data_IF_920515549777
#
_entry.id   IF_920515549777
#
_cell.length_a   1.000
_cell.length_b   1.000
_cell.length_c   1.000
_cell.angle_alpha   90.00
_cell.angle_beta   90.00
_cell.angle_gamma   90.00
#
_symmetry.space_group_name_H-M   'P 1'
#
loop_
_entity.id
_entity.type
_entity.pdbx_description
1 polymer ?
#
# COMPACT_ATOMS: atom_id res chain seq x y z
N UNK A 1 14.59 -53.26 14.61
CA UNK A 1 12.75 -53.22 15.20
C UNK A 1 12.75 -51.61 14.55
N UNK A 2 11.60 -51.87 13.24
CA UNK A 2 11.59 -50.89 12.23
C UNK A 2 10.57 -50.49 12.26
N UNK A 3 9.91 -49.23 12.95
CA UNK A 3 8.70 -48.69 12.94
C UNK A 3 8.17 -47.98 11.31
N UNK A 4 7.45 -48.61 10.48
CA UNK A 4 6.85 -48.00 9.43
C UNK A 4 6.17 -46.64 9.48
N UNK A 5 6.35 -45.39 9.01
CA UNK A 5 5.60 -44.21 8.45
C UNK A 5 4.33 -44.75 7.66
N UNK A 6 3.26 -44.53 8.18
CA UNK A 6 2.16 -44.87 7.11
C UNK A 6 1.66 -43.49 6.46
N UNK A 7 1.98 -43.80 5.20
CA UNK A 7 1.55 -42.26 4.81
C UNK A 7 -0.11 -42.33 4.26
N UNK A 8 -0.66 -41.62 4.64
CA UNK A 8 -1.97 -41.30 4.39
C UNK A 8 -2.49 -40.60 2.96
N UNK A 9 -2.97 -40.78 2.02
CA UNK A 9 -3.12 -40.16 0.71
C UNK A 9 -4.32 -39.44 1.19
N UNK A 10 -4.49 -38.10 0.95
CA UNK A 10 -5.56 -37.60 0.92
C UNK A 10 -7.00 -38.45 -0.80
N UNK A 11 -8.22 -38.36 0.03
CA UNK A 11 -9.20 -39.17 -0.96
C UNK A 11 -9.72 -37.86 -1.90
N UNK A 12 -9.96 -38.44 -3.29
CA UNK A 12 -10.59 -37.69 -4.55
C UNK A 12 -12.08 -37.42 -4.34
N UNK A 13 -12.13 -36.39 -4.58
CA UNK A 13 -13.40 -35.70 -4.20
C UNK A 13 -13.45 -34.45 -5.46
N UNK A 14 -13.68 -34.93 -6.78
CA UNK A 14 -13.92 -33.93 -8.01
C UNK A 14 -15.29 -33.87 -7.72
N UNK A 15 -15.63 -32.18 -7.36
CA UNK A 15 -17.08 -31.71 -7.99
C UNK A 15 -16.94 -30.39 -8.75
N UNK A 16 -17.20 -30.70 -10.23
CA UNK A 16 -17.34 -29.92 -11.04
C UNK A 16 -18.26 -28.92 -11.00
N UNK A 17 -18.12 -27.67 -10.73
CA UNK A 17 -18.97 -26.38 -10.37
C UNK A 17 -18.58 -25.54 -12.40
N UNK A 18 -19.68 -25.27 -12.76
CA UNK A 18 -19.77 -24.67 -13.84
C UNK A 18 -19.24 -22.80 -13.81
N UNK A 19 -17.83 -23.36 -14.54
CA UNK A 19 -16.95 -21.67 -14.47
C UNK A 19 -18.31 -20.63 -15.32
N UNK A 20 -19.04 -19.86 -14.50
CA UNK A 20 -19.30 -18.69 -15.18
C UNK A 20 -18.32 -17.49 -14.80
N UNK A 21 -18.18 -16.79 -15.81
CA UNK A 21 -17.40 -15.93 -16.46
C UNK A 21 -18.26 -14.15 -16.14
N UNK A 22 -16.84 -13.61 -14.94
CA UNK A 22 -16.95 -12.61 -14.66
C UNK A 22 -16.61 -11.20 -15.03
N UNK A 23 -15.96 -11.39 -16.37
CA UNK A 23 -14.83 -10.70 -17.06
C UNK A 23 -15.57 -9.31 -17.22
N UNK A 24 -16.69 -9.11 -17.28
CA UNK A 24 -17.95 -7.83 -17.49
C UNK A 24 -17.96 -6.88 -16.06
N UNK A 25 -17.69 -7.42 -15.00
CA UNK A 25 -18.19 -6.60 -14.02
C UNK A 25 -16.65 -5.59 -13.20
N UNK A 26 -15.51 -5.96 -13.35
CA UNK A 26 -14.47 -5.27 -12.52
C UNK A 26 -14.26 -4.07 -13.56
N UNK A 27 -14.05 -4.24 -15.07
CA UNK A 27 -13.84 -3.19 -16.00
C UNK A 27 -15.10 -2.10 -15.55
N UNK A 28 -16.03 -2.10 -15.64
CA UNK A 28 -16.89 -1.67 -15.58
C UNK A 28 -16.64 -0.57 -14.25
N UNK A 29 -16.04 -1.11 -12.92
CA UNK A 29 -16.18 -0.24 -11.86
C UNK A 29 -14.70 0.47 -12.10
N UNK A 30 -13.58 0.38 -12.76
CA UNK A 30 -12.42 1.14 -13.13
C UNK A 30 -12.82 2.57 -14.40
N UNK A 31 -13.74 1.62 -15.01
CA UNK A 31 -14.27 2.79 -16.24
C UNK A 31 -15.41 3.86 -15.64
N UNK A 32 -16.15 3.32 -14.58
CA UNK A 32 -16.95 4.20 -13.69
C UNK A 32 -16.02 5.45 -12.83
N UNK A 33 -15.09 4.75 -12.28
CA UNK A 33 -14.31 6.02 -11.53
C UNK A 33 -13.67 6.88 -12.33
N UNK A 34 -13.23 6.43 -13.76
CA UNK A 34 -12.65 7.53 -14.77
C UNK A 34 -13.31 7.97 -15.49
N UNK A 35 -14.92 7.59 -15.48
CA UNK A 35 -15.86 8.30 -15.97
C UNK A 35 -16.23 9.74 -15.23
N UNK A 36 -16.12 9.55 -14.24
CA UNK A 36 -16.92 10.27 -12.94
C UNK A 36 -15.62 11.67 -12.68
N UNK A 37 -14.60 11.42 -13.32
CA UNK A 37 -13.42 12.18 -13.51
C UNK A 37 -13.45 13.58 -14.27
N UNK A 38 -14.19 13.26 -15.48
CA UNK A 38 -14.13 13.99 -16.43
C UNK A 38 -15.46 15.15 -16.76
N UNK A 39 -16.41 14.94 -15.55
CA UNK A 39 -17.45 15.94 -15.49
C UNK A 39 -17.27 17.27 -14.30
N UNK A 40 -16.48 16.86 -13.34
CA UNK A 40 -16.33 18.08 -12.46
C UNK A 40 -15.75 19.79 -12.95
N UNK A 41 -16.75 20.68 -12.86
CA UNK A 41 -16.02 21.91 -13.06
C UNK A 41 -15.37 22.31 -12.59
N UNK A 42 -14.07 22.60 -13.13
CA UNK A 42 -12.94 23.32 -13.23
C UNK A 42 -13.42 24.56 -11.59
N UNK A 43 -13.63 24.44 -10.35
CA UNK A 43 -14.00 25.89 -9.61
C UNK A 43 -12.30 26.20 -8.91
N UNK A 44 -11.63 26.65 -9.51
CA UNK A 44 -10.60 26.73 -9.05
C UNK A 44 -10.63 27.60 -7.14
N UNK A 45 -10.29 26.83 -6.79
CA UNK A 45 -10.01 27.34 -5.01
C UNK A 45 -8.64 25.98 -5.01
N UNK A 46 -7.29 26.13 -4.91
CA UNK A 46 -6.18 25.44 -5.21
C UNK A 46 -5.98 25.00 -3.35
N UNK A 47 -6.76 24.17 -3.59
CA UNK A 47 -6.60 23.39 -1.98
C UNK A 47 -5.41 22.87 -2.27
N UNK A 48 -4.16 23.22 -0.98
CA UNK A 48 -3.18 22.36 -0.96
C UNK A 48 -3.46 21.23 -0.85
N UNK A 49 -2.84 20.21 -2.03
CA UNK A 49 -2.51 18.66 -1.15
C UNK A 49 -1.59 18.87 -0.49
N UNK A 50 -1.72 18.02 0.44
CA UNK A 50 -0.68 18.22 1.61
C UNK A 50 0.67 16.45 0.80
N UNK A 51 0.06 15.97 0.29
CA UNK A 51 0.75 14.64 -0.73
C UNK A 51 0.15 13.69 0.07
N UNK A 52 0.52 12.36 -1.02
CA UNK A 52 -0.17 11.21 -1.12
C UNK A 52 0.73 10.33 -0.57
N UNK A 53 0.09 8.98 0.50
CA UNK A 53 1.04 7.99 1.07
C UNK A 53 1.36 6.80 0.21
N UNK A 54 1.51 7.13 -1.18
CA UNK A 54 2.10 6.16 -2.42
C UNK A 54 3.02 6.76 -3.01
N UNK A 55 4.45 6.48 -3.56
CA UNK A 55 4.18 5.25 -3.53
C UNK A 55 5.52 4.32 -2.62
N UNK A 56 5.93 5.42 -1.82
CA UNK A 56 6.48 4.93 -0.31
C UNK A 56 6.76 3.84 0.15
N UNK A 57 7.39 3.38 1.03
CA UNK A 57 7.14 2.60 2.30
C UNK A 57 6.82 3.48 3.21
N UNK A 58 5.61 3.04 3.74
CA UNK A 58 4.97 4.19 5.20
C UNK A 58 4.29 4.82 4.37
N UNK A 59 4.02 5.96 5.48
CA UNK A 59 3.09 7.26 4.65
C UNK A 59 3.40 8.49 5.38
N UNK A 60 3.04 9.48 4.51
CA UNK A 60 3.68 10.73 4.81
C UNK A 60 3.52 11.14 5.91
N UNK A 61 4.07 11.93 7.05
CA UNK A 61 3.86 12.59 8.11
C UNK A 61 2.77 13.97 7.69
N UNK A 62 2.07 13.98 6.73
CA UNK A 62 1.17 14.67 6.80
C UNK A 62 -0.48 14.61 6.60
N UNK A 63 -1.59 15.62 7.07
CA UNK A 63 -2.57 14.88 6.71
C UNK A 63 -4.03 15.98 6.24
N UNK A 64 -4.11 15.27 5.55
CA UNK A 64 -5.77 16.05 4.99
C UNK A 64 -6.44 17.14 5.83
N UNK A 65 -6.59 18.26 5.35
CA UNK A 65 -7.39 19.27 5.61
C UNK A 65 -8.90 18.76 6.14
N UNK A 66 -9.61 19.43 7.23
CA UNK A 66 -11.11 18.89 7.17
C UNK A 66 -11.95 18.68 6.26
N UNK A 67 -12.65 17.53 6.00
CA UNK A 67 -13.32 17.63 4.54
C UNK A 67 -13.02 17.37 3.53
N UNK A 68 -11.61 17.29 3.57
CA UNK A 68 -10.89 16.73 1.76
C UNK A 68 -10.19 15.52 1.80
N UNK A 69 -10.83 14.70 0.74
CA UNK A 69 -10.36 13.50 0.95
C UNK A 69 -9.41 13.20 -0.20
N UNK A 70 -8.62 11.86 -0.33
CA UNK A 70 -8.02 11.18 -1.25
C UNK A 70 -8.12 10.11 -1.36
N UNK A 71 -8.49 9.51 -3.13
CA UNK A 71 -8.20 7.80 -3.47
C UNK A 71 -7.09 8.06 -4.15
N UNK A 72 -6.56 6.73 -3.42
CA UNK A 72 -5.17 6.22 -3.69
C UNK A 72 -5.21 4.56 -4.53
N UNK A 73 -4.78 4.07 -5.41
CA UNK A 73 -5.09 3.05 -5.72
C UNK A 73 -3.98 2.14 -6.71
N UNK A 74 -3.26 1.23 -5.98
CA UNK A 74 -2.76 0.53 -6.65
C UNK A 74 -2.53 -0.35 -7.88
N UNK A 75 -2.27 -0.16 -9.44
CA UNK A 75 -2.99 -1.05 -10.46
C UNK A 75 -2.10 -1.54 -11.10
N UNK A 76 -1.49 -2.58 -11.03
CA UNK A 76 -1.87 -3.36 -9.45
C UNK A 76 -0.54 -2.82 -9.02
N UNK A 77 -0.07 -3.36 -7.23
CA UNK A 77 1.16 -3.41 -6.99
C UNK A 77 1.70 -4.84 -6.67
N UNK A 78 2.61 -5.60 -7.14
CA UNK A 78 2.66 -6.59 -6.93
C UNK A 78 4.42 -7.03 -5.83
N UNK A 79 4.74 -8.59 -5.53
CA UNK A 79 5.42 -9.17 -5.17
C UNK A 79 5.58 -10.44 -5.75
N UNK A 80 7.14 -10.50 -5.71
CA UNK A 80 7.46 -12.15 -6.32
C UNK A 80 8.37 -12.66 -5.11
N UNK A 81 8.32 -13.67 -4.87
CA UNK A 81 9.09 -14.26 -3.78
C UNK A 81 9.10 -15.90 -4.59
N UNK A 82 10.31 -16.59 -4.33
CA UNK A 82 10.27 -18.31 -4.10
C UNK A 82 9.21 -18.70 -5.59
N UNK A 83 9.21 -17.60 -6.85
CA UNK A 83 8.62 -17.86 -7.79
C UNK A 83 7.31 -18.13 -8.09
N UNK A 84 6.47 -17.46 -6.60
CA UNK A 84 5.25 -17.17 -6.55
C UNK A 84 5.27 -16.06 -6.68
N UNK A 85 3.77 -15.15 -6.87
CA UNK A 85 3.84 -13.44 -7.84
C UNK A 85 2.93 -13.46 -6.92
N UNK A 86 2.24 -12.48 -6.19
CA UNK A 86 1.42 -12.02 -5.59
C UNK A 86 0.97 -10.06 -6.29
N UNK A 87 -0.33 -10.24 -6.91
CA UNK A 87 -0.62 -9.17 -7.03
C UNK A 87 -1.74 -8.25 -6.49
N UNK A 88 -1.46 -7.10 -6.31
CA UNK A 88 -2.84 -6.22 -5.45
C UNK A 88 -3.17 -5.04 -6.12
N UNK A 89 -4.41 -5.22 -6.69
CA UNK A 89 -5.26 -3.80 -6.64
C UNK A 89 -5.48 -3.46 -5.29
N UNK A 90 -4.93 -2.63 -4.45
CA UNK A 90 -5.40 -1.86 -3.38
C UNK A 90 -6.06 -0.69 -3.99
N UNK A 91 -7.01 -0.36 -2.68
CA UNK A 91 -7.69 1.17 -2.82
C UNK A 91 -7.08 1.82 -1.56
N UNK A 92 -7.01 2.64 -1.35
CA UNK A 92 -6.92 3.71 -0.10
C UNK A 92 -7.28 4.95 0.12
N UNK A 93 -8.79 4.88 0.37
CA UNK A 93 -9.39 6.24 1.05
C UNK A 93 -8.60 6.64 2.28
N UNK A 94 -8.83 8.31 1.97
CA UNK A 94 -8.01 8.92 3.30
C UNK A 94 -9.21 10.36 3.56
N UNK A 95 -9.40 10.46 4.50
CA UNK A 95 -10.40 11.80 4.92
C UNK A 95 -9.70 12.87 5.89
N UNK A 96 -9.70 13.53 5.79
CA UNK A 96 -9.30 14.47 6.76
C UNK A 96 -10.08 15.13 7.53
N UNK A 97 -9.94 15.03 8.83
CA UNK A 97 -11.08 14.78 10.35
C UNK A 97 -10.92 16.14 10.69
N UNK A 98 -9.34 16.96 10.95
CA UNK A 98 -9.15 18.17 11.27
C UNK A 98 -8.23 18.63 11.11
N UNK A 99 -7.12 19.14 12.10
CA UNK A 99 -5.71 20.28 11.49
C UNK A 99 -4.81 19.31 11.65
N UNK A 100 -4.78 17.94 12.50
CA UNK A 100 -4.09 17.07 12.55
C UNK A 100 -4.38 15.58 13.15
N UNK A 101 -5.80 15.31 12.35
CA UNK A 101 -6.24 13.51 12.19
C UNK A 101 -6.54 13.67 11.03
N UNK A 102 -6.70 12.62 10.54
CA UNK A 102 -6.89 11.85 8.99
C UNK A 102 -7.07 10.28 9.81
N UNK A 103 -8.61 10.35 9.17
CA UNK A 103 -8.86 8.67 9.00
C UNK A 103 -8.84 7.98 7.32
N UNK A 104 -8.12 6.88 7.74
CA UNK A 104 -8.14 5.52 6.80
C UNK A 104 -9.05 4.56 6.31
N UNK A 105 -9.05 4.22 5.42
CA UNK A 105 -9.87 3.06 5.06
C UNK A 105 -9.12 2.21 3.89
N UNK A 106 -8.73 1.29 3.83
CA UNK A 106 -8.22 0.35 2.68
C UNK A 106 -8.81 -0.96 2.99
N UNK A 107 -8.37 -1.69 1.48
CA UNK A 107 -8.74 -3.08 0.78
C UNK A 107 -8.26 -2.94 -0.44
N UNK A 108 -8.52 -3.97 -1.16
CA UNK A 108 -8.00 -4.05 -2.35
C UNK A 108 -8.77 -5.65 -2.83
N UNK A 109 -7.97 -6.64 -3.84
CA UNK A 109 -8.13 -7.29 -4.44
C UNK A 109 -6.71 -7.62 -4.95
N UNK A 110 -6.80 -9.56 -4.25
CA UNK A 110 -5.48 -9.92 -4.54
C UNK A 110 -5.41 -11.00 -5.47
N UNK A 111 -4.45 -11.44 -6.10
CA UNK A 111 -4.52 -12.59 -7.43
C UNK A 111 -2.73 -13.02 -6.55
N UNK A 112 -2.75 -14.08 -5.96
CA UNK A 112 -1.54 -15.31 -6.05
C UNK A 112 -1.34 -16.66 -7.64
N UNK A 113 -0.42 -16.11 -8.16
CA UNK A 113 0.32 -17.14 -8.60
C UNK A 113 1.37 -17.32 -8.42
N UNK A 114 1.34 -18.99 -8.34
CA UNK A 114 2.55 -19.79 -7.88
C UNK A 114 2.42 -21.52 -8.71
N UNK A 115 3.08 -22.43 -7.70
CA UNK A 115 2.90 -23.80 -8.19
C UNK A 115 1.16 -24.04 -7.92
N UNK A 116 0.66 -24.03 -9.35
CA UNK A 116 -0.69 -24.38 -8.65
C UNK A 116 -2.21 -23.56 -9.51
N UNK A 117 -3.28 -23.81 -9.38
CA UNK A 117 -4.27 -22.69 -9.99
C UNK A 117 -4.02 -21.35 -9.26
N UNK A 118 -4.12 -20.40 -9.87
CA UNK A 118 -4.14 -19.15 -9.70
C UNK A 118 -5.21 -18.78 -8.53
N UNK A 119 -5.12 -18.29 -7.85
CA UNK A 119 -5.87 -18.07 -6.55
C UNK A 119 -6.58 -16.68 -6.88
N UNK A 120 -7.68 -15.69 -6.03
CA UNK A 120 -7.49 -14.67 -5.88
C UNK A 120 -8.72 -14.27 -5.41
N UNK A 121 -8.98 -13.02 -4.60
CA UNK A 121 -10.33 -12.89 -3.44
C UNK A 121 -9.80 -11.10 -3.21
N UNK A 122 -10.80 -10.85 -2.48
CA UNK A 122 -10.47 -9.57 -1.73
C UNK A 122 -10.10 -9.36 -0.44
N UNK A 123 -9.08 -8.43 -0.83
CA UNK A 123 -8.29 -8.61 0.60
C UNK A 123 -8.93 -8.11 1.60
N UNK A 124 -8.72 -7.98 3.14
CA UNK A 124 -9.20 -7.56 4.27
C UNK A 124 -9.38 -6.25 4.03
N UNK A 125 -10.11 -5.58 5.15
CA UNK A 125 -10.47 -4.00 5.26
C UNK A 125 -9.72 -3.73 6.20
N UNK A 126 -8.95 -2.67 6.09
CA UNK A 126 -8.33 -1.88 7.24
C UNK A 126 -8.91 -0.78 7.62
N UNK A 127 -8.31 -0.13 8.72
CA UNK A 127 -9.34 1.23 9.36
C UNK A 127 -7.93 1.99 10.09
N UNK A 128 -7.59 2.92 9.85
CA UNK A 128 -6.58 3.32 10.84
C UNK A 128 -7.36 5.04 10.55
N UNK A 129 -6.05 5.26 11.83
CA UNK A 129 -6.34 6.39 12.30
C UNK A 129 -5.14 7.24 12.08
N UNK A 130 -4.68 8.37 11.44
CA UNK A 130 -3.28 8.93 11.46
C UNK A 130 -3.31 10.48 12.08
N UNK A 131 -2.43 10.66 12.92
CA UNK A 131 -2.33 12.04 13.46
C UNK A 131 -0.90 12.27 13.06
N UNK A 132 -0.62 13.62 12.37
CA UNK A 132 0.38 14.10 11.83
C UNK A 132 0.43 15.52 12.49
N UNK A 133 1.57 16.31 11.87
CA UNK A 133 1.81 17.72 12.73
C UNK A 133 3.38 18.51 11.50
N UNK A 134 3.42 19.02 10.87
CA UNK A 134 4.68 19.79 9.81
C UNK A 134 4.21 21.07 10.46
N UNK A 135 5.43 21.69 10.61
CA UNK A 135 5.87 23.39 10.70
C UNK A 135 6.70 23.63 9.45
N UNK A 136 6.22 24.84 9.07
CA UNK A 136 7.23 25.27 7.81
C UNK A 136 9.19 25.28 8.79
N UNK A 137 9.91 24.84 8.60
CA UNK A 137 11.54 24.65 8.79
C UNK A 137 11.33 23.65 9.85
N UNK A 138 10.73 23.24 10.07
CA UNK A 138 10.64 21.95 11.10
C UNK A 138 10.68 20.78 11.00
N UNK A 139 10.94 19.73 11.78
CA UNK A 139 10.77 17.79 11.04
C UNK A 139 9.15 17.79 11.49
N UNK A 140 8.96 17.20 10.11
CA UNK A 140 7.32 16.95 10.04
C UNK A 140 7.39 15.59 11.01
N UNK A 141 6.53 14.82 11.80
CA UNK A 141 6.07 13.49 12.14
C UNK A 141 4.76 13.22 12.14
N UNK A 142 4.36 11.87 12.23
CA UNK A 142 3.26 11.85 12.14
C UNK A 142 3.27 10.38 12.70
N UNK A 143 2.23 9.70 13.19
CA UNK A 143 2.08 8.54 14.17
C UNK A 143 0.55 7.65 13.21
N UNK A 144 0.41 6.64 12.91
CA UNK A 144 -0.71 6.05 12.58
C UNK A 144 -0.88 4.48 13.50
N UNK A 145 -2.24 4.72 14.03
CA UNK A 145 -2.47 3.09 14.44
C UNK A 145 -3.43 2.56 13.63
N UNK A 146 -3.87 1.26 13.32
CA UNK A 146 -4.85 0.64 12.42
C UNK A 146 -5.06 -0.59 12.87
N UNK A 147 -5.96 -1.15 12.70
CA UNK A 147 -6.52 -2.75 12.55
C UNK A 147 -6.83 -3.05 10.98
N UNK A 148 -6.81 -4.27 10.72
CA UNK A 148 -7.21 -4.88 9.76
C UNK A 148 -8.28 -6.16 10.16
N UNK A 149 -9.50 -6.03 9.55
CA UNK A 149 -10.41 -6.75 9.94
C UNK A 149 -10.19 -8.32 9.28
N UNK A 150 -11.17 -9.42 9.52
CA UNK A 150 -10.45 -10.78 9.27
C UNK A 150 -12.20 -11.01 8.18
N UNK A 151 -12.29 -9.85 7.05
CA UNK A 151 -13.21 -9.43 6.07
C UNK A 151 -12.90 -10.60 4.70
N UNK A 152 -12.04 -10.88 4.85
CA UNK A 152 -11.08 -10.78 3.27
C UNK A 152 -11.83 -12.02 2.52
N UNK A 153 -11.39 -12.79 1.59
CA UNK A 153 -11.68 -13.45 0.90
C UNK A 153 -10.95 -14.84 0.81
N UNK A 154 -11.40 -15.97 1.21
CA UNK A 154 -10.60 -17.09 0.66
C UNK A 154 -9.34 -17.08 1.35
N UNK A 155 -8.32 -17.63 0.67
CA UNK A 155 -6.55 -17.84 1.27
C UNK A 155 -6.07 -16.30 1.58
N UNK A 156 -7.10 -15.20 0.91
CA UNK A 156 -6.69 -13.54 1.28
C UNK A 156 -7.62 -13.23 2.97
N UNK A 157 -8.21 -13.84 3.74
CA UNK A 157 -8.79 -13.66 4.77
C UNK A 157 -7.83 -13.90 5.97
N UNK A 158 -7.21 -12.69 6.38
CA UNK A 158 -6.72 -13.01 7.50
C UNK A 158 -7.53 -14.06 8.86
N UNK A 159 -6.65 -15.21 9.67
CA UNK A 159 -7.32 -16.03 10.29
C UNK A 159 -8.08 -15.08 11.71
N UNK A 160 -6.89 -13.71 12.12
CA UNK A 160 -7.05 -12.91 13.05
C UNK A 160 -7.36 -11.51 12.84
N UNK A 161 -7.42 -10.35 13.76
CA UNK A 161 -7.24 -9.07 13.03
C UNK A 161 -5.47 -8.85 13.99
N UNK A 162 -5.16 -7.99 12.58
CA UNK A 162 -3.82 -7.13 12.58
C UNK A 162 -4.06 -5.95 13.18
N UNK A 163 -3.02 -5.57 14.13
CA UNK A 163 -2.89 -4.16 14.62
C UNK A 163 -1.68 -3.44 14.28
N UNK A 164 -1.81 -2.66 13.52
CA UNK A 164 -0.27 -1.76 13.10
C UNK A 164 -0.35 -0.41 14.01
N UNK A 165 1.26 -0.79 14.37
CA UNK A 165 1.80 1.41 15.14
C UNK A 165 2.56 1.84 13.69
N UNK A 166 2.63 2.51 13.53
CA UNK A 166 3.49 3.09 12.39
C UNK A 166 3.92 5.10 13.23
N UNK A 167 4.83 5.22 12.62
CA UNK A 167 5.54 6.57 13.08
C UNK A 167 6.29 7.01 11.69
N UNK A 168 6.39 8.16 11.31
CA UNK A 168 7.21 8.68 10.01
C UNK A 168 7.61 10.16 10.88
N UNK A 169 8.75 9.83 10.30
CA UNK A 169 9.18 11.35 10.18
C UNK A 169 9.98 12.04 9.09
N UNK A 170 9.64 13.44 8.65
CA UNK A 170 10.58 13.73 7.63
C UNK A 170 10.95 15.17 7.44
N UNK A 171 12.28 15.64 7.06
CA UNK A 171 12.66 16.80 6.75
C UNK A 171 13.23 17.52 5.77
N UNK A 172 13.07 18.34 5.44
CA UNK A 172 13.39 19.37 4.30
C UNK A 172 14.23 19.67 4.12
N UNK A 173 15.45 19.67 3.24
CA UNK A 173 16.65 20.16 2.81
C UNK A 173 16.97 21.45 1.90
N UNK A 174 15.30 21.62 1.55
CA UNK A 174 15.26 23.23 1.15
C UNK A 174 15.81 22.39 -0.77
N UNK A 175 14.89 23.08 -1.71
CA UNK A 175 15.02 22.82 -3.03
C UNK A 175 14.04 21.85 -3.20
N UNK A 176 12.96 21.54 -2.37
CA UNK A 176 11.74 20.30 -2.85
C UNK A 176 12.56 19.20 -2.73
N UNK A 177 13.79 18.61 -1.64
CA UNK A 177 14.48 17.53 -1.12
C UNK A 177 14.33 17.08 0.01
N UNK A 178 13.51 15.83 0.29
CA UNK A 178 13.24 15.64 1.43
C UNK A 178 14.05 14.30 1.64
N UNK A 179 14.02 13.93 3.24
CA UNK A 179 14.37 13.06 3.54
C UNK A 179 13.50 12.31 4.70
N UNK A 180 12.93 10.85 4.49
CA UNK A 180 12.16 10.12 5.71
C UNK A 180 12.96 9.03 6.69
N UNK A 181 12.17 8.78 7.13
CA UNK A 181 12.49 7.71 8.30
C UNK A 181 10.87 7.26 9.06
N UNK A 182 10.93 5.93 8.69
CA UNK A 182 9.43 5.08 8.43
C UNK A 182 10.14 4.24 10.15
N UNK A 183 9.10 3.73 10.79
CA UNK A 183 8.88 2.65 11.23
C UNK A 183 7.90 2.31 11.77
N UNK A 184 7.54 1.03 11.77
CA UNK A 184 6.58 -0.30 11.86
C UNK A 184 6.39 -1.10 12.84
N UNK A 185 5.12 -1.73 13.54
CA UNK A 185 4.67 -2.63 14.18
C UNK A 185 3.72 -3.30 13.95
N UNK A 186 3.75 -4.66 13.36
CA UNK A 186 2.24 -5.67 13.22
C UNK A 186 2.56 -6.15 14.29
N UNK A 187 0.94 -6.46 14.91
CA UNK A 187 0.48 -7.31 15.84
C UNK A 187 -0.36 -8.11 15.03
N UNK A 188 -0.24 -9.56 15.07
CA UNK A 188 -1.52 -10.47 14.22
C UNK A 188 -0.66 -12.27 14.20
N UNK A 189 -1.55 -12.83 13.10
CA UNK A 189 -0.61 -14.11 13.25
C UNK A 189 0.76 -13.88 12.87
N UNK A 190 1.30 -13.03 12.29
CA UNK A 190 2.81 -13.04 12.07
C UNK A 190 2.86 -12.28 12.56
N UNK A 191 3.99 -11.55 13.43
CA UNK A 191 4.36 -10.14 14.15
C UNK A 191 5.16 -9.49 13.15
N UNK A 192 5.41 -8.72 12.76
CA UNK A 192 6.51 -8.25 12.20
C UNK A 192 6.88 -6.87 12.70
N UNK A 193 8.03 -6.27 12.01
CA UNK A 193 8.84 -5.16 12.43
C UNK A 193 9.61 -4.46 11.36
N UNK A 194 9.35 -3.22 10.84
CA UNK A 194 9.86 -2.26 9.26
C UNK A 194 10.63 -1.35 10.28
N UNK A 195 11.60 -0.93 9.45
CA UNK A 195 12.09 0.44 9.52
C UNK A 195 12.80 0.06 7.88
N UNK A 196 12.32 1.63 7.90
CA UNK A 196 12.52 2.50 6.06
C UNK A 196 13.56 3.73 6.15
N UNK A 197 14.35 4.07 5.22
CA UNK A 197 14.46 5.44 4.95
C UNK A 197 14.44 5.82 3.54
N UNK A 198 14.02 6.67 3.43
CA UNK A 198 14.15 7.40 1.82
C UNK A 198 14.84 8.84 1.52
N UNK A 199 14.98 8.87 0.75
CA UNK A 199 15.51 10.80 0.37
C UNK A 199 14.85 10.70 -0.99
N UNK A 200 14.01 12.26 -1.60
CA UNK A 200 13.04 12.38 -2.94
C UNK A 200 13.86 13.89 -3.22
N UNK A 201 13.75 13.87 -4.28
CA UNK A 201 14.21 15.15 -5.06
C UNK A 201 13.33 14.91 -6.17
N UNK A 202 13.03 16.44 -6.73
CA UNK A 202 11.95 16.89 -7.91
C UNK A 202 13.45 16.67 -9.31
N UNK A 203 12.87 16.38 -10.28
CA UNK A 203 12.71 16.30 -11.81
C UNK A 203 12.29 17.04 -12.90
N UNK A 204 12.40 18.44 -11.91
CA UNK A 204 11.63 19.53 -13.23
C UNK A 204 10.49 19.70 -11.90
N UNK A 205 9.46 20.68 -12.83
CA UNK A 205 8.25 20.83 -12.13
C UNK A 205 6.97 20.29 -11.85
N UNK A 206 6.70 18.66 -12.38
CA UNK A 206 5.80 18.27 -12.42
C UNK A 206 6.36 16.24 -12.38
N UNK A 207 7.45 16.47 -11.80
CA UNK A 207 7.88 14.86 -11.51
C UNK A 207 9.05 14.60 -10.95
N UNK A 208 8.91 14.16 -9.57
CA UNK A 208 9.78 13.67 -8.44
C UNK A 208 10.28 12.16 -8.78
N UNK A 209 11.66 11.62 -7.92
CA UNK A 209 12.00 10.57 -7.54
C UNK A 209 12.77 10.41 -6.39
N UNK A 210 12.54 9.04 -6.21
CA UNK A 210 12.80 8.67 -4.47
C UNK A 210 13.72 7.43 -4.59
N UNK A 211 14.66 7.38 -3.72
CA UNK A 211 15.57 6.07 -3.37
C UNK A 211 14.76 5.78 -1.76
N UNK A 212 15.00 4.65 -1.33
CA UNK A 212 14.51 4.06 0.00
C UNK A 212 15.39 2.63 0.45
N UNK A 213 15.31 2.36 1.35
CA UNK A 213 15.83 1.50 1.81
C UNK A 213 15.13 0.95 3.15
N UNK A 214 14.84 -0.02 3.37
CA UNK A 214 14.13 -0.92 3.91
C UNK A 214 14.70 -2.62 4.82
N UNK A 215 14.43 -2.27 6.29
CA UNK A 215 14.98 -3.44 7.13
C UNK A 215 13.57 -4.51 7.52
N UNK A 216 13.54 -5.60 7.66
CA UNK A 216 12.45 -5.95 8.24
C UNK A 216 12.29 -7.40 8.98
N UNK A 217 11.85 -7.48 10.50
CA UNK A 217 11.73 -8.82 10.56
C UNK A 217 10.56 -9.23 10.90
N UNK A 218 10.52 -10.80 10.84
CA UNK A 218 9.03 -11.17 10.48
C UNK A 218 9.48 -12.35 11.63
N UNK A 219 8.40 -12.41 12.36
CA UNK A 219 8.32 -13.62 13.62
C UNK A 219 8.35 -14.94 13.03
N UNK A 220 8.98 -15.60 13.39
CA UNK A 220 9.12 -17.35 12.96
C UNK A 220 10.25 -17.03 11.33
N UNK A 221 10.25 -16.30 10.97
CA UNK A 221 10.83 -16.35 9.69
C UNK A 221 12.39 -15.74 9.32
N UNK A 222 12.58 -14.31 10.16
CA UNK A 222 13.35 -13.54 10.40
C UNK A 222 13.80 -12.02 9.89
N UNK A 223 15.49 -11.86 9.56
CA UNK A 223 15.46 -10.47 8.96
C UNK A 223 15.37 -10.44 7.61
N UNK A 224 14.73 -9.50 6.86
CA UNK A 224 15.04 -9.05 5.79
C UNK A 224 15.57 -7.61 5.59
N UNK A 225 16.48 -7.53 3.95
CA UNK A 225 16.19 -6.02 3.35
C UNK A 225 16.18 -5.99 2.26
N UNK A 226 15.44 -4.71 1.64
CA UNK A 226 15.26 -4.22 0.63
C UNK A 226 15.61 -2.96 0.18
N UNK A 227 16.08 -2.80 -1.04
CA UNK A 227 16.19 -1.80 -1.67
C UNK A 227 15.43 -0.98 -2.75
N UNK A 228 14.80 0.36 -2.88
CA UNK A 228 14.18 0.51 -3.93
C UNK A 228 14.62 2.13 -4.61
N UNK A 229 13.78 2.14 -5.61
CA UNK A 229 13.43 3.39 -6.77
C UNK A 229 12.62 3.68 -6.93
N UNK A 230 11.83 4.71 -7.40
CA UNK A 230 10.33 5.08 -7.53
C UNK A 230 10.73 6.64 -8.23
N UNK A 231 8.81 6.60 -8.94
CA UNK A 231 8.84 8.15 -9.60
C UNK A 231 7.78 8.31 -8.96
N UNK A 232 7.33 9.91 -9.19
CA UNK A 232 5.93 10.78 -9.63
C UNK A 232 5.86 11.48 -10.29
N UNK A 233 4.63 11.23 -11.00
CA UNK A 233 4.22 12.53 -12.19
C UNK A 233 3.05 13.17 -11.40
N UNK A 234 3.10 14.62 -11.10
CA UNK A 234 2.02 15.27 -11.14
C UNK A 234 1.42 15.56 -12.46
N UNK A 235 0.45 14.76 -12.78
CA UNK A 235 -0.42 15.58 -14.32
C UNK A 235 -1.37 16.28 -13.56
N UNK A 236 -1.44 16.92 -12.63
CA UNK A 236 -2.57 18.18 -12.62
C UNK A 236 -2.15 18.23 -10.88
N UNK A 237 -2.91 19.14 -10.25
CA UNK A 237 -2.49 19.58 -8.83
C UNK A 237 -3.80 18.45 -7.75
N UNK A 238 -4.53 17.88 -8.99
CA UNK A 238 -4.98 17.10 -8.00
C UNK A 238 -5.03 15.15 -8.48
N UNK A 239 -4.20 15.08 -9.62
CA UNK A 239 -3.85 14.06 -9.97
C UNK A 239 -2.44 13.63 -10.18
N UNK A 240 -2.05 12.57 -9.29
CA UNK A 240 -0.51 11.74 -9.55
C UNK A 240 -0.62 10.52 -10.42
N UNK A 241 0.15 10.20 -11.00
CA UNK A 241 1.05 9.14 -11.56
C UNK A 241 1.90 8.66 -10.64
N UNK A 242 2.61 7.11 -10.62
CA UNK A 242 3.54 6.62 -9.65
C UNK A 242 4.00 5.20 -9.98
N UNK A 243 5.26 4.81 -9.86
CA UNK A 243 5.77 4.13 -10.05
C UNK A 243 6.63 3.75 -9.09
N UNK A 244 7.30 2.26 -8.67
CA UNK A 244 8.24 2.22 -7.55
C UNK A 244 8.62 0.16 -7.78
N UNK A 245 10.03 0.49 -7.83
CA UNK A 245 10.00 -0.81 -7.52
C UNK A 245 11.30 -1.35 -6.42
N UNK A 246 11.42 -2.69 -5.69
CA UNK A 246 12.22 -2.74 -4.88
C UNK A 246 12.52 -4.21 -4.99
N UNK A 247 14.11 -4.37 -4.63
CA UNK A 247 15.06 -5.68 -4.82
C UNK A 247 14.99 -5.67 -3.34
N UNK A 248 14.89 -7.13 -2.99
CA UNK A 248 15.74 -8.27 -1.87
C UNK A 248 17.23 -7.69 -1.67
N UNK A 249 17.85 -7.17 -1.03
CA UNK A 249 19.15 -7.06 -0.47
C UNK A 249 20.07 -8.28 0.13
N UNK A 250 19.09 -8.82 1.07
CA UNK A 250 19.71 -9.95 1.99
C UNK A 250 18.39 -10.60 2.77
N UNK A 251 18.52 -11.44 3.29
CA UNK A 251 17.64 -12.62 4.06
C UNK A 251 16.36 -12.55 3.54
N UNK A 252 15.24 -12.56 4.44
CA UNK A 252 13.78 -13.01 4.40
C UNK A 252 13.04 -11.89 3.82
N UNK A 253 13.34 -11.41 2.51
CA UNK A 253 12.42 -10.23 1.71
C UNK A 253 11.80 -10.92 0.67
N UNK A 254 10.84 -10.29 -0.33
CA UNK A 254 10.42 -10.56 -1.67
C UNK A 254 11.55 -10.49 -2.62
N UNK A 255 11.77 -11.08 -3.57
CA UNK A 255 12.99 -10.78 -4.38
C UNK A 255 12.85 -9.93 -5.43
N UNK A 256 11.22 -9.02 -5.51
CA UNK A 256 10.97 -8.66 -5.80
C UNK A 256 9.79 -7.84 -5.31
N UNK A 257 9.68 -6.46 -5.25
CA UNK A 257 8.33 -5.87 -4.95
C UNK A 257 8.21 -4.77 -6.30
N UNK A 258 6.84 -4.59 -7.06
CA UNK A 258 6.82 -3.38 -7.96
C UNK A 258 5.29 -2.69 -7.72
N UNK A 259 4.81 -1.59 -7.85
CA UNK A 259 3.43 -1.25 -8.29
C UNK A 259 3.85 -0.06 -9.37
N UNK A 260 2.46 0.45 -9.60
CA UNK A 260 2.23 1.49 -10.59
C UNK A 260 0.44 1.59 -10.19
N UNK A 261 0.58 3.49 -9.85
CA UNK A 261 -0.20 3.71 -9.06
C UNK A 261 -0.98 4.95 -9.41
N UNK A 262 -2.22 5.36 -9.14
CA UNK A 262 -2.72 6.20 -9.50
C UNK A 262 -3.26 7.16 -8.00
N UNK A 263 -2.99 8.10 -7.53
CA UNK A 263 -3.62 9.31 -6.74
C UNK A 263 -4.49 10.42 -7.07
N UNK A 264 -5.60 10.41 -6.33
CA UNK A 264 -6.56 11.91 -6.89
C UNK A 264 -6.82 12.08 -5.26
N UNK A 265 -6.83 13.58 -5.38
CA UNK A 265 -7.14 14.44 -4.30
C UNK A 265 -8.55 15.25 -4.67
N UNK A 266 -10.15 14.79 -3.77
CA UNK A 266 -10.97 15.11 -3.97
C UNK A 266 -10.96 16.77 -2.85
N UNK A 267 -9.79 17.23 -2.73
CA UNK A 267 -10.03 18.34 -1.75
C UNK A 267 -11.11 19.59 -2.51
N UNK A 268 -11.57 20.53 -1.82
CA UNK A 268 -11.93 21.83 -2.04
C UNK A 268 -11.60 23.28 -2.86
#
# INVERSE_FOLDING_TARGET
MSMGIERREPADAARRHPVGRPRRRAAAVVALCMAGLAGAPAIAQEGSNPGYDRPGIGFSPSVLQAGDATLELGLPDWSRDDGASLYNADALLRIGVGRSLELQLDTGWNRLDGPGPARHGRANTGLAVKYARSAAGEVAWGVLAGVELTDGENDFRNPERQYTLGAALEWDHGADRTSGLYLEAIDGETDSRLLAVNTSWPLGSAMGMFVELAVQHLAGTGNGSMGGIGMTWQLTPRVQLDVGVRRRLGGHADDWQGGFGVSVYLGK
#
